data_IF_044274566534
#
_entry.id   IF_044274566534
#
_cell.length_a   1.000
_cell.length_b   1.000
_cell.length_c   1.000
_cell.angle_alpha   90.00
_cell.angle_beta   90.00
_cell.angle_gamma   90.00
#
_symmetry.space_group_name_H-M   'P 1'
#
loop_
_entity.id
_entity.type
_entity.pdbx_description
1 polymer ?
#
# COMPACT_ATOMS: atom_id res chain seq x y z
N UNK A 1 -6.87 -10.58 28.97
CA UNK A 1 -6.44 -10.12 27.81
C UNK A 1 -6.10 -9.22 27.74
N UNK A 2 -5.20 -8.90 27.09
CA UNK A 2 -4.26 -7.65 27.00
C UNK A 2 -3.91 -7.45 25.43
N UNK A 3 -4.11 -5.98 25.50
CA UNK A 3 -3.19 -5.58 23.84
C UNK A 3 -1.89 -5.20 23.73
N UNK A 4 -1.21 -5.20 23.40
CA UNK A 4 0.29 -4.69 23.28
C UNK A 4 0.74 -4.11 22.26
N UNK A 5 1.54 -2.89 22.22
CA UNK A 5 1.62 -2.29 21.05
C UNK A 5 3.44 -2.41 20.85
N UNK A 6 4.14 -2.42 19.85
CA UNK A 6 5.87 -2.14 20.25
C UNK A 6 5.96 -1.66 19.53
N UNK A 7 6.92 -0.16 19.95
CA UNK A 7 7.64 0.71 18.84
C UNK A 7 8.63 0.67 18.96
N UNK A 8 9.27 1.70 17.54
CA UNK A 8 10.63 1.43 17.11
C UNK A 8 11.07 2.98 18.04
N UNK A 9 12.19 2.91 17.54
CA UNK A 9 13.06 3.95 17.99
C UNK A 9 12.90 5.54 17.71
N UNK A 10 11.99 5.39 16.85
CA UNK A 10 11.19 6.98 16.28
C UNK A 10 10.09 6.69 16.52
N UNK A 11 9.44 5.72 17.14
CA UNK A 11 8.16 5.87 17.82
C UNK A 11 6.99 5.34 16.55
N UNK A 12 7.57 4.93 16.40
CA UNK A 12 6.74 3.68 15.01
C UNK A 12 5.91 2.73 15.43
N UNK A 13 5.15 2.43 15.11
CA UNK A 13 4.45 0.98 15.46
C UNK A 13 4.74 -0.20 14.42
N UNK A 14 5.69 -0.98 15.57
CA UNK A 14 6.19 -2.34 15.10
C UNK A 14 5.83 -3.67 14.87
N UNK A 15 4.83 -3.91 15.93
CA UNK A 15 3.99 -4.67 16.39
C UNK A 15 2.98 -4.91 17.04
N UNK A 16 1.56 -5.43 16.88
CA UNK A 16 0.55 -5.29 17.47
C UNK A 16 0.01 -6.86 17.96
N UNK A 17 0.04 -6.64 19.31
CA UNK A 17 -0.69 -8.16 20.05
C UNK A 17 -2.30 -7.74 20.20
N UNK A 18 -3.12 -9.01 19.54
CA UNK A 18 -4.58 -8.57 20.29
C UNK A 18 -4.90 -9.75 21.25
N UNK A 19 -5.92 -9.68 21.83
CA UNK A 19 -6.48 -10.18 22.72
C UNK A 19 -6.11 -11.09 22.78
N UNK A 20 -6.10 -12.13 21.83
CA UNK A 20 -5.91 -13.55 21.41
C UNK A 20 -4.95 -14.37 21.44
N UNK A 21 -3.94 -13.34 21.63
CA UNK A 21 -2.22 -13.49 21.24
C UNK A 21 -1.64 -13.18 20.01
N UNK A 22 -2.45 -13.28 18.98
CA UNK A 22 -2.14 -13.33 17.91
C UNK A 22 -1.80 -11.71 17.19
N UNK A 23 -0.56 -11.55 16.20
CA UNK A 23 0.08 -10.07 16.33
C UNK A 23 0.16 -9.87 14.66
N UNK A 24 0.31 -8.53 14.46
CA UNK A 24 0.34 -7.88 13.24
C UNK A 24 1.93 -7.22 13.38
N UNK A 25 2.69 -7.55 12.25
CA UNK A 25 3.91 -6.72 12.36
C UNK A 25 4.52 -5.64 11.19
N UNK A 26 4.66 -4.67 11.40
CA UNK A 26 4.69 -3.66 10.63
C UNK A 26 6.50 -3.75 10.27
N UNK A 27 6.97 -2.94 8.93
CA UNK A 27 8.08 -2.45 8.50
C UNK A 27 8.05 -1.43 7.54
N UNK A 28 9.22 -0.30 8.28
CA UNK A 28 9.02 0.78 7.34
C UNK A 28 10.68 1.03 6.89
N UNK A 29 10.58 1.92 5.43
CA UNK A 29 11.67 2.25 4.83
C UNK A 29 12.33 3.67 5.41
N UNK A 30 13.20 3.84 5.26
CA UNK A 30 14.06 5.07 5.63
C UNK A 30 13.84 6.11 5.89
N UNK A 31 12.68 6.30 5.03
CA UNK A 31 11.75 7.44 4.71
C UNK A 31 10.15 7.55 5.73
N UNK A 32 10.21 6.64 6.41
CA UNK A 32 8.83 6.25 7.64
C UNK A 32 7.83 5.92 6.78
N UNK A 33 8.24 5.67 5.42
CA UNK A 33 7.02 4.94 4.75
C UNK A 33 6.48 3.12 5.18
N UNK A 34 5.23 2.59 5.09
CA UNK A 34 5.08 1.80 5.57
C UNK A 34 5.61 0.32 4.32
N UNK A 35 6.56 -0.12 4.33
CA UNK A 35 7.05 -1.59 2.84
C UNK A 35 6.20 -2.71 3.11
N UNK A 36 5.45 -3.24 4.96
CA UNK A 36 5.31 -4.69 4.55
C UNK A 36 4.94 -4.90 5.62
N UNK A 37 3.37 -5.43 5.83
CA UNK A 37 2.68 -5.20 7.25
C UNK A 37 2.13 -6.83 7.29
N UNK A 38 2.16 -7.51 7.81
CA UNK A 38 1.87 -8.91 8.38
C UNK A 38 0.62 -8.73 9.24
N UNK A 39 -0.85 -9.04 9.10
CA UNK A 39 -1.76 -9.36 9.29
C UNK A 39 -2.01 -10.37 10.11
N UNK A 40 -2.96 -10.32 10.84
CA UNK A 40 -3.50 -11.56 12.46
C UNK A 40 -3.73 -12.37 12.33
N UNK A 41 -4.22 -12.79 10.37
CA UNK A 41 -4.94 -13.44 9.55
C UNK A 41 -3.31 -14.71 9.18
N UNK A 42 -2.41 -14.24 9.62
CA UNK A 42 -0.99 -14.48 8.87
C UNK A 42 -1.23 -13.89 7.33
N UNK A 43 -1.80 -13.30 7.14
CA UNK A 43 -1.18 -12.59 5.20
C UNK A 43 -0.45 -11.53 5.88
N UNK A 44 0.44 -11.54 4.30
CA UNK A 44 1.44 -10.58 4.45
C UNK A 44 1.14 -9.40 3.03
N UNK A 45 1.37 -8.21 3.54
CA UNK A 45 1.24 -7.09 2.84
C UNK A 45 2.55 -6.41 2.42
N UNK A 46 2.66 -6.29 1.21
CA UNK A 46 4.03 -5.64 0.39
C UNK A 46 4.18 -4.09 0.23
N UNK A 47 4.59 -3.29 -0.08
CA UNK A 47 4.36 -2.15 -0.64
C UNK A 47 5.71 -1.38 -0.82
N UNK A 48 5.67 -1.26 -2.62
CA UNK A 48 6.60 -0.29 -3.27
C UNK A 48 6.41 0.84 -3.52
N UNK A 49 7.88 1.77 -3.11
CA UNK A 49 7.28 3.41 -3.92
C UNK A 49 8.42 3.59 -5.23
N UNK A 50 7.82 4.87 -5.23
CA UNK A 50 8.95 5.80 -6.26
C UNK A 50 9.69 6.52 -5.65
N UNK A 51 10.49 6.89 -6.17
CA UNK A 51 11.31 8.18 -6.09
C UNK A 51 10.87 9.19 -5.23
N UNK A 52 9.60 9.70 -5.87
CA UNK A 52 8.84 10.70 -5.30
C UNK A 52 7.62 10.21 -4.01
N UNK A 53 8.08 9.03 -3.87
CA UNK A 53 7.15 8.47 -2.18
C UNK A 53 5.85 8.62 -2.99
N UNK A 54 5.40 8.08 -4.11
CA UNK A 54 4.14 7.41 -4.48
C UNK A 54 3.96 5.76 -4.69
N UNK A 55 2.94 5.38 -4.06
CA UNK A 55 2.62 3.64 -4.17
C UNK A 55 3.05 3.35 -5.49
N UNK A 56 3.85 2.92 -6.24
CA UNK A 56 3.52 1.83 -7.14
C UNK A 56 2.99 0.67 -7.41
N UNK A 57 3.33 -0.15 -6.24
CA UNK A 57 3.25 -1.79 -6.49
C UNK A 57 2.43 -1.91 -4.88
N UNK A 58 1.83 -2.67 -4.80
CA UNK A 58 1.25 -3.79 -3.23
C UNK A 58 0.77 -4.94 -3.70
N UNK A 59 1.62 -5.92 -2.89
CA UNK A 59 1.72 -7.36 -3.11
C UNK A 59 0.17 -7.42 -1.61
N UNK A 60 -0.39 -8.65 -1.56
CA UNK A 60 -1.04 -9.59 -0.85
C UNK A 60 -1.55 -11.24 -1.26
N UNK A 61 -0.23 -12.34 -0.56
CA UNK A 61 -1.11 -13.32 -0.71
C UNK A 61 -1.24 -13.57 -2.48
N UNK A 62 0.10 -13.34 -2.95
CA UNK A 62 -0.12 -13.57 -4.49
C UNK A 62 -0.64 -12.78 -5.16
N UNK A 63 -1.01 -11.76 -4.84
CA UNK A 63 -1.71 -10.53 -5.94
C UNK A 63 -0.88 -9.23 -5.68
N UNK A 64 -0.77 -8.68 -7.26
CA UNK A 64 -0.06 -7.83 -7.15
C UNK A 64 -0.56 -6.93 -7.95
N UNK A 65 -0.65 -5.68 -7.30
CA UNK A 65 -1.58 -4.34 -7.90
C UNK A 65 -0.57 -3.57 -7.53
N UNK A 66 -0.33 -2.95 -9.62
CA UNK A 66 0.43 -2.06 -9.78
C UNK A 66 -0.34 -1.12 -10.52
N UNK A 67 0.76 0.35 -9.75
CA UNK A 67 -0.21 1.61 -10.12
C UNK A 67 0.41 2.67 -10.85
N UNK A 68 0.04 3.07 -12.37
CA UNK A 68 0.64 3.92 -13.04
C UNK A 68 0.48 5.12 -12.86
N UNK A 69 1.27 5.93 -13.41
CA UNK A 69 1.12 7.81 -13.18
C UNK A 69 1.54 8.19 -14.57
N UNK A 70 0.90 9.25 -14.65
CA UNK A 70 1.25 10.43 -15.92
C UNK A 70 2.30 11.31 -15.37
N UNK A 71 2.92 12.44 -16.07
CA UNK A 71 3.83 13.55 -15.75
C UNK A 71 3.20 14.17 -14.77
N UNK A 72 2.42 14.60 -14.51
CA UNK A 72 1.85 15.52 -13.29
C UNK A 72 1.26 14.73 -12.34
N UNK A 73 1.90 13.32 -11.82
CA UNK A 73 1.81 12.69 -10.96
C UNK A 73 0.76 11.92 -10.42
N UNK A 74 -0.24 12.18 -11.80
CA UNK A 74 -1.86 11.70 -11.32
C UNK A 74 -1.98 9.93 -11.60
N UNK A 75 -3.18 9.66 -10.80
CA UNK A 75 -2.80 7.88 -11.06
C UNK A 75 -3.45 7.55 -12.66
N UNK A 76 -3.11 7.11 -13.81
CA UNK A 76 -3.93 6.79 -15.17
C UNK A 76 -4.15 5.37 -14.89
N UNK A 77 -4.05 4.45 -14.69
CA UNK A 77 -4.38 3.29 -14.37
C UNK A 77 -3.70 2.09 -13.43
N UNK A 78 -4.39 1.37 -13.27
CA UNK A 78 -4.21 0.41 -12.30
C UNK A 78 -4.12 -1.18 -12.87
N UNK A 79 -3.42 -2.11 -12.30
CA UNK A 79 -3.40 -3.49 -13.32
C UNK A 79 -3.17 -4.15 -11.83
N UNK A 80 -3.77 -5.40 -11.65
CA UNK A 80 -4.00 -6.26 -10.86
C UNK A 80 -3.67 -7.77 -11.40
N UNK A 81 -2.61 -8.48 -11.35
CA UNK A 81 -1.75 -9.55 -11.43
C UNK A 81 -1.21 -9.55 -13.53
N UNK A 82 -0.67 -7.98 -13.29
CA UNK A 82 -0.70 -8.16 -14.69
C UNK A 82 -1.90 -7.64 -15.70
N UNK A 83 -3.26 -7.63 -15.18
CA UNK A 83 -4.28 -7.51 -16.09
C UNK A 83 -4.67 -6.02 -15.87
N UNK A 84 -5.12 -5.01 -16.65
CA UNK A 84 -5.85 -3.68 -16.30
C UNK A 84 -7.01 -4.03 -15.75
N UNK A 85 -7.00 -3.55 -14.42
CA UNK A 85 -8.61 -3.21 -13.86
C UNK A 85 -9.05 -2.16 -13.52
N UNK A 86 -8.43 -0.88 -13.81
CA UNK A 86 -9.46 0.41 -13.73
C UNK A 86 -8.14 1.47 -14.56
N UNK A 87 -9.29 1.84 -14.84
CA UNK A 87 -8.31 3.26 -15.60
C UNK A 87 -9.11 4.91 -15.32
N UNK A 88 -7.80 6.04 -15.32
CA UNK A 88 -8.77 7.32 -14.63
C UNK A 88 -8.35 8.04 -15.91
N UNK A 89 -9.21 8.73 -16.05
CA UNK A 89 -9.00 10.17 -17.34
C UNK A 89 -9.21 10.89 -16.75
N UNK A 90 -8.52 12.47 -17.24
CA UNK A 90 -8.51 13.92 -16.52
C UNK A 90 -8.38 14.65 -17.74
N UNK A 91 -9.17 15.74 -17.63
CA UNK A 91 -9.14 17.20 -18.42
C UNK A 91 -8.37 17.58 -18.45
N UNK A 92 -8.32 18.61 -19.48
CA UNK A 92 -7.04 19.96 -20.13
C UNK A 92 -6.67 20.52 -18.61
N UNK A 93 -7.70 21.14 -17.48
CA UNK A 93 -7.10 21.24 -16.38
C UNK A 93 -6.78 20.64 -15.26
N UNK A 94 -6.88 19.29 -15.24
CA UNK A 94 -6.15 18.35 -14.38
C UNK A 94 -7.23 17.63 -13.24
N UNK A 95 -9.03 18.12 -13.19
CA UNK A 95 -9.57 17.35 -12.74
C UNK A 95 -10.02 15.96 -13.67
N UNK A 96 -10.36 15.15 -12.12
CA UNK A 96 -10.60 14.29 -12.62
C UNK A 96 -11.74 13.69 -13.43
N UNK A 97 -11.92 13.37 -14.86
CA UNK A 97 -13.14 12.81 -15.83
C UNK A 97 -14.08 11.64 -15.55
N UNK A 98 -13.17 10.66 -15.83
CA UNK A 98 -14.22 9.51 -16.09
C UNK A 98 -12.65 8.45 -14.94
N UNK A 99 -13.67 7.48 -14.51
CA UNK A 99 -13.14 6.01 -13.96
C UNK A 99 -13.71 4.92 -14.96
N UNK A 100 -12.62 4.54 -15.67
CA UNK A 100 -13.16 3.23 -15.71
C UNK A 100 -13.02 1.81 -15.67
N UNK A 101 -13.80 0.43 -15.29
CA UNK A 101 -13.09 -0.27 -14.97
C UNK A 101 -13.45 -1.17 -16.27
N UNK A 102 -12.30 -1.90 -15.92
CA UNK A 102 -11.89 -3.02 -17.55
C UNK A 102 -11.94 -4.64 -17.14
#
# INVERSE_FOLDING_TARGET
>A
LTRSMEYDAAGRVISLTNENGSHSDFSYDALDRLVQQGGFDGRTQRYHYDLTGKLTQSEDEGLVILWYYDESDRITHRTVNGEPAEQWQYDGHGWLREISHL
#
